data_IF_971290915213
#
_entry.id   IF_971290915213
#
_cell.length_a   1.000
_cell.length_b   1.000
_cell.length_c   1.000
_cell.angle_alpha   90.00
_cell.angle_beta   90.00
_cell.angle_gamma   90.00
#
_symmetry.space_group_name_H-M   'P 1'
#
loop_
_entity.id
_entity.type
_entity.pdbx_description
1 polymer ?
#
# COMPACT_ATOMS: atom_id res chain seq x y z
N UNK A 1 -11.01 -5.68 -7.32
CA UNK A 1 -12.03 -6.91 -7.75
C UNK A 1 -13.12 -7.08 -6.27
N UNK A 2 -13.90 -7.61 -7.20
CA UNK A 2 -15.50 -7.61 -5.72
C UNK A 2 -14.86 -8.92 -5.32
N UNK A 3 -14.90 -8.94 -3.55
CA UNK A 3 -14.59 -10.28 -3.37
C UNK A 3 -15.61 -11.01 -3.25
N UNK A 4 -16.36 -11.26 -4.36
CA UNK A 4 -17.90 -12.33 -4.01
C UNK A 4 -17.35 -13.68 -3.61
N UNK A 5 -16.89 -13.94 -2.41
CA UNK A 5 -16.49 -15.65 -1.71
C UNK A 5 -18.16 -15.70 -1.52
N UNK A 6 -19.16 -16.63 -2.19
CA UNK A 6 -19.67 -17.36 -2.21
C UNK A 6 -19.37 -18.62 -0.97
N UNK A 7 -19.41 -18.47 0.23
CA UNK A 7 -19.17 -19.79 0.78
C UNK A 7 -19.73 -21.10 0.65
N UNK A 8 -19.08 -22.01 0.21
CA UNK A 8 -20.15 -23.53 -0.50
C UNK A 8 -20.46 -24.15 0.97
N UNK A 9 -21.38 -24.86 1.19
CA UNK A 9 -22.00 -25.76 2.60
C UNK A 9 -21.35 -26.73 2.63
N UNK A 10 -20.58 -27.25 1.80
CA UNK A 10 -19.40 -28.20 1.86
C UNK A 10 -18.63 -27.60 2.64
N UNK A 11 -18.03 -26.54 2.41
CA UNK A 11 -16.49 -26.05 2.97
C UNK A 11 -16.91 -25.39 4.31
N UNK A 12 -18.20 -25.27 4.76
CA UNK A 12 -18.17 -25.15 6.30
C UNK A 12 -18.71 -26.10 6.90
N UNK A 13 -18.93 -27.30 6.24
CA UNK A 13 -19.18 -28.74 7.23
C UNK A 13 -17.73 -29.46 6.71
N UNK A 14 -16.74 -29.15 6.28
CA UNK A 14 -15.52 -30.42 6.09
C UNK A 14 -14.71 -29.66 6.88
N UNK A 15 -13.52 -30.51 7.28
CA UNK A 15 -12.64 -30.31 8.20
C UNK A 15 -10.86 -29.99 7.43
N UNK A 16 -10.64 -29.24 7.66
CA UNK A 16 -9.28 -29.15 6.52
C UNK A 16 -8.20 -29.71 6.77
N UNK A 17 -8.40 -30.48 8.48
CA UNK A 17 -7.13 -31.46 8.44
C UNK A 17 -7.18 -33.09 7.85
N UNK A 18 -8.68 -33.47 7.81
CA UNK A 18 -8.32 -34.51 7.33
C UNK A 18 -9.30 -34.33 5.78
N UNK A 19 -10.17 -33.28 5.39
CA UNK A 19 -10.53 -33.00 4.11
C UNK A 19 -12.05 -33.80 4.34
N UNK A 20 -12.57 -34.63 5.46
CA UNK A 20 -13.81 -35.22 5.84
C UNK A 20 -14.78 -34.78 5.88
N UNK A 21 -16.26 -34.63 6.15
CA UNK A 21 -17.08 -34.04 6.82
C UNK A 21 -16.39 -34.34 8.26
N UNK A 22 -17.01 -32.90 9.59
CA UNK A 22 -16.88 -32.91 10.37
C UNK A 22 -17.21 -34.11 11.39
N UNK A 23 -16.05 -34.89 11.94
CA UNK A 23 -16.53 -35.97 12.95
C UNK A 23 -16.17 -35.28 14.43
N UNK A 24 -17.27 -35.45 15.40
CA UNK A 24 -17.22 -34.67 16.49
C UNK A 24 -16.50 -32.99 16.83
N UNK A 25 -17.18 -32.11 15.74
CA UNK A 25 -16.35 -31.14 15.83
C UNK A 25 -16.24 -30.27 16.93
N UNK A 26 -15.13 -29.62 17.20
CA UNK A 26 -14.96 -28.99 18.01
C UNK A 26 -14.57 -27.26 17.74
N UNK A 27 -14.68 -26.90 18.34
CA UNK A 27 -14.67 -25.21 18.32
C UNK A 27 -13.39 -24.50 19.15
N UNK A 28 -12.75 -23.99 18.54
CA UNK A 28 -11.29 -23.04 19.14
C UNK A 28 -11.53 -21.59 20.10
N UNK A 29 -10.77 -21.42 20.70
CA UNK A 29 -11.13 -19.97 21.03
C UNK A 29 -11.27 -19.08 19.76
N UNK A 30 -10.18 -19.43 18.61
CA UNK A 30 -10.39 -18.73 18.06
C UNK A 30 -11.48 -19.18 16.77
N UNK A 31 -12.24 -19.34 17.12
CA UNK A 31 -13.81 -19.72 15.98
C UNK A 31 -13.61 -20.61 15.10
N UNK A 32 -12.48 -21.07 15.03
CA UNK A 32 -12.38 -22.20 13.75
C UNK A 32 -12.70 -23.59 14.34
N UNK A 33 -12.92 -24.37 13.64
CA UNK A 33 -13.61 -25.95 14.12
C UNK A 33 -12.62 -26.88 13.24
N UNK A 34 -12.36 -27.77 14.00
CA UNK A 34 -12.18 -29.22 13.83
C UNK A 34 -12.19 -30.29 14.44
N UNK A 35 -12.32 -31.65 13.63
CA UNK A 35 -12.80 -32.98 14.16
C UNK A 35 -12.13 -33.09 15.21
N UNK A 36 -12.29 -33.71 16.54
CA UNK A 36 -11.85 -34.03 17.97
C UNK A 36 -10.45 -34.93 17.54
N UNK A 37 -10.42 -36.09 16.98
CA UNK A 37 -9.47 -36.76 16.44
C UNK A 37 -8.42 -35.86 15.57
N UNK A 38 -8.49 -35.39 14.72
CA UNK A 38 -7.87 -34.19 13.81
C UNK A 38 -6.58 -33.45 15.20
N UNK A 39 -7.48 -32.96 15.91
CA UNK A 39 -7.38 -31.88 17.42
C UNK A 39 -5.96 -32.92 17.65
N UNK A 40 -6.51 -34.35 18.33
CA UNK A 40 -5.84 -34.78 19.58
C UNK A 40 -4.39 -35.11 18.80
N UNK A 41 -4.26 -36.25 17.69
CA UNK A 41 -3.40 -36.32 16.31
C UNK A 41 -2.63 -35.07 16.37
N UNK A 42 -2.69 -34.59 16.25
CA UNK A 42 -2.45 -33.10 15.53
C UNK A 42 -1.18 -32.54 16.84
N UNK A 43 -1.77 -32.55 18.21
CA UNK A 43 -1.06 -32.00 19.34
C UNK A 43 -0.36 -32.80 19.99
N UNK A 44 -0.66 -34.78 20.09
CA UNK A 44 0.27 -35.82 20.30
C UNK A 44 1.25 -35.51 19.69
N UNK A 45 1.39 -34.86 17.97
CA UNK A 45 2.81 -34.74 17.28
C UNK A 45 3.65 -33.73 17.84
N UNK A 46 2.70 -32.61 18.77
CA UNK A 46 3.42 -30.96 18.75
C UNK A 46 3.20 -30.81 20.76
N UNK A 47 4.00 -32.23 21.27
CA UNK A 47 4.26 -31.83 22.74
C UNK A 47 2.29 -31.08 23.69
N UNK A 48 1.63 -32.04 22.61
CA UNK A 48 0.28 -31.82 23.35
C UNK A 48 -0.36 -30.50 23.55
N UNK A 49 -0.29 -29.79 22.36
CA UNK A 49 -0.22 -28.41 22.04
C UNK A 49 -0.80 -28.66 20.26
N UNK A 50 -1.99 -28.40 20.05
CA UNK A 50 -2.78 -27.55 19.16
C UNK A 50 -2.80 -26.09 18.70
N UNK A 51 -2.15 -25.75 17.28
CA UNK A 51 -1.92 -24.92 16.45
C UNK A 51 -3.26 -24.98 15.66
N UNK A 52 -3.64 -23.91 15.41
CA UNK A 52 -4.61 -23.69 14.94
C UNK A 52 -3.95 -23.83 13.07
N UNK A 53 -4.38 -24.22 12.25
CA UNK A 53 -3.55 -23.97 10.80
C UNK A 53 -3.88 -22.95 9.60
N UNK A 54 -5.31 -22.51 10.50
CA UNK A 54 -5.84 -21.16 9.74
C UNK A 54 -5.36 -19.86 10.02
N UNK A 55 -4.16 -19.51 10.78
CA UNK A 55 -4.07 -18.28 11.53
C UNK A 55 -2.53 -18.37 11.22
N UNK A 56 -2.02 -17.46 10.28
CA UNK A 56 -0.69 -16.67 9.82
C UNK A 56 -0.19 -15.94 10.75
N UNK A 57 0.94 -16.60 11.60
CA UNK A 57 2.23 -15.45 12.51
C UNK A 57 1.59 -15.41 13.86
N UNK A 58 0.13 -15.65 13.82
CA UNK A 58 -0.50 -15.60 15.43
C UNK A 58 -0.85 -16.76 16.20
N UNK A 59 0.01 -18.08 16.30
CA UNK A 59 -0.48 -18.96 16.87
C UNK A 59 -1.44 -19.24 17.92
N UNK A 60 -2.43 -19.58 17.80
CA UNK A 60 -3.62 -19.82 18.75
C UNK A 60 -3.10 -21.36 18.95
N UNK A 61 -3.18 -20.97 20.28
CA UNK A 61 -2.32 -23.08 20.99
C UNK A 61 -3.03 -22.89 22.22
N UNK A 62 -4.22 -24.57 21.69
CA UNK A 62 -4.90 -24.60 22.57
C UNK A 62 -4.42 -25.85 23.29
N UNK A 63 -4.06 -25.70 24.54
CA UNK A 63 -3.14 -26.30 25.74
C UNK A 63 -4.57 -28.24 26.16
N UNK A 64 -5.87 -27.61 26.49
CA UNK A 64 -6.69 -28.08 27.12
C UNK A 64 -7.48 -28.92 25.61
N UNK A 65 -6.97 -30.12 24.85
CA UNK A 65 -7.73 -30.25 23.39
C UNK A 65 -8.93 -31.12 23.71
N UNK A 66 -9.09 -31.48 25.23
CA UNK A 66 -10.10 -32.53 25.85
C UNK A 66 -11.45 -31.47 26.33
N UNK A 67 -11.03 -30.07 26.73
CA UNK A 67 -12.43 -29.56 27.12
C UNK A 67 -13.07 -28.62 26.33
N UNK A 68 -12.40 -28.99 25.17
CA UNK A 68 -12.96 -27.81 23.61
C UNK A 68 -14.47 -28.15 23.56
N UNK A 69 -15.37 -27.49 23.50
CA UNK A 69 -16.91 -27.23 23.75
C UNK A 69 -16.98 -28.25 22.24
N UNK A 70 -17.95 -28.62 22.56
CA UNK A 70 -18.56 -29.10 20.49
C UNK A 70 -19.47 -27.93 19.99
N UNK A 71 -19.20 -28.07 18.64
CA UNK A 71 -19.18 -26.81 17.76
C UNK A 71 -20.89 -27.55 17.39
N UNK A 72 -21.99 -27.75 18.30
CA UNK A 72 -23.47 -28.09 18.26
C UNK A 72 -23.64 -27.80 16.95
N UNK A 73 -24.21 -26.05 16.36
CA UNK A 73 -24.14 -26.18 15.21
C UNK A 73 -23.95 -26.55 13.68
N UNK A 74 -22.66 -26.95 13.64
CA UNK A 74 -22.07 -27.57 13.08
C UNK A 74 -22.14 -28.98 12.51
N UNK A 75 -22.50 -29.53 14.01
CA UNK A 75 -22.61 -30.88 14.00
C UNK A 75 -23.93 -31.25 13.54
N UNK A 76 -25.11 -29.92 13.53
CA UNK A 76 -26.51 -30.49 13.01
C UNK A 76 -26.47 -30.34 11.90
N UNK A 77 -25.98 -29.26 11.23
CA UNK A 77 -25.41 -29.05 9.93
C UNK A 77 -25.27 -30.43 9.16
N UNK A 78 -23.86 -31.04 9.72
CA UNK A 78 -23.24 -32.20 8.76
C UNK A 78 -24.87 -33.04 9.03
N UNK A 79 -25.21 -33.50 9.86
CA UNK A 79 -26.34 -34.33 10.20
C UNK A 79 -27.16 -34.09 9.26
N UNK A 80 -27.41 -32.82 9.09
CA UNK A 80 -28.56 -32.31 7.83
C UNK A 80 -28.53 -32.54 6.59
N UNK A 81 -27.04 -32.24 6.54
CA UNK A 81 -26.11 -32.86 5.22
C UNK A 81 -26.17 -34.08 4.90
N UNK A 82 -26.44 -34.78 6.05
CA UNK A 82 -26.01 -36.64 5.62
C UNK A 82 -27.13 -37.27 5.35
N UNK A 83 -28.44 -37.07 6.41
CA UNK A 83 -29.62 -37.54 5.75
C UNK A 83 -30.79 -37.51 4.58
N UNK A 84 -31.16 -37.80 3.97
CA UNK A 84 -32.07 -37.78 3.05
C UNK A 84 -32.38 -36.84 2.45
N UNK A 85 -32.09 -35.43 3.02
CA UNK A 85 -31.98 -34.00 2.53
C UNK A 85 -30.92 -33.44 1.55
N UNK A 86 -29.83 -34.41 1.67
CA UNK A 86 -28.97 -33.90 -0.02
C UNK A 86 -30.20 -33.74 -1.19
N UNK A 87 -31.13 -34.59 -1.16
CA UNK A 87 -31.97 -34.20 -2.16
C UNK A 87 -32.83 -33.00 -2.22
N UNK A 88 -32.59 -32.09 -1.46
CA UNK A 88 -33.48 -30.89 -0.97
C UNK A 88 -32.56 -29.48 -1.15
N UNK A 89 -30.82 -29.66 -1.24
CA UNK A 89 -30.27 -28.25 -1.38
C UNK A 89 -30.41 -28.06 -2.82
N UNK A 90 -30.27 -26.99 -3.01
CA UNK A 90 -30.13 -26.50 -4.65
C UNK A 90 -28.92 -26.49 -5.39
N UNK A 91 -29.63 -27.33 -6.77
CA UNK A 91 -29.04 -28.23 -7.34
C UNK A 91 -27.82 -27.26 -8.66
N UNK A 92 -27.99 -25.94 -8.43
CA UNK A 92 -27.15 -25.07 -8.68
C UNK A 92 -26.16 -24.90 -8.08
N UNK A 93 -26.47 -24.31 -6.96
CA UNK A 93 -25.45 -23.48 -6.06
C UNK A 93 -24.84 -24.65 -5.03
N UNK A 94 -25.77 -25.48 -4.49
CA UNK A 94 -25.57 -26.34 -3.09
C UNK A 94 -25.89 -25.68 -2.18
N UNK A 95 -25.58 -24.29 -1.75
CA UNK A 95 -25.90 -23.56 -0.51
C UNK A 95 -26.65 -23.13 0.47
N UNK A 96 -27.99 -23.47 -0.28
CA UNK A 96 -29.20 -23.48 0.19
C UNK A 96 -29.86 -24.56 0.07
N UNK A 97 -30.94 -24.87 1.27
CA UNK A 97 -31.80 -25.56 0.69
C UNK A 97 -32.52 -24.63 -0.55
N UNK A 98 -33.41 -25.59 -1.19
CA UNK A 98 -34.17 -25.23 -2.45
C UNK A 98 -35.45 -24.85 -2.10
N UNK A 99 -35.70 -23.83 -2.30
CA UNK A 99 -37.22 -23.29 -1.89
C UNK A 99 -38.02 -24.09 -3.44
N UNK A 100 -37.82 -24.50 -4.23
CA UNK A 100 -38.60 -24.51 -5.76
C UNK A 100 -37.91 -25.58 -6.38
N UNK A 101 -38.77 -26.65 -7.18
CA UNK A 101 -38.41 -27.44 -8.13
C UNK A 101 -38.93 -26.98 -9.55
N UNK A 102 -38.23 -27.30 -11.05
CA UNK A 102 -38.98 -26.79 -12.09
C UNK A 102 -39.20 -28.20 -12.57
N UNK A 103 -40.74 -28.50 -12.98
CA UNK A 103 -40.69 -29.35 -14.03
C UNK A 103 -40.07 -29.91 -15.11
N UNK A 104 -40.17 -29.11 -15.69
CA UNK A 104 -39.48 -28.87 -17.04
C UNK A 104 -37.82 -29.11 -17.01
N UNK A 105 -37.10 -28.92 -15.78
CA UNK A 105 -35.93 -29.09 -15.69
C UNK A 105 -35.54 -30.02 -14.83
N UNK A 106 -36.33 -31.00 -15.84
CA UNK A 106 -36.17 -32.57 -14.53
C UNK A 106 -36.56 -32.54 -13.54
N UNK A 107 -37.11 -31.75 -12.76
CA UNK A 107 -37.34 -31.73 -11.44
C UNK A 107 -36.01 -31.49 -10.43
N UNK A 108 -35.17 -30.11 -11.02
CA UNK A 108 -34.30 -29.90 -10.28
C UNK A 108 -34.38 -28.58 -9.37
N UNK A 109 -34.42 -28.87 -8.34
CA UNK A 109 -33.89 -28.10 -7.22
C UNK A 109 -33.29 -26.63 -7.09
N UNK A 110 -33.97 -25.77 -6.97
CA UNK A 110 -33.16 -24.12 -7.05
C UNK A 110 -33.65 -23.60 -5.63
N UNK A 111 -33.01 -22.67 -5.26
CA UNK A 111 -32.99 -21.58 -4.20
C UNK A 111 -33.51 -20.36 -5.14
N UNK A 112 -33.75 -19.59 -4.60
CA UNK A 112 -34.82 -18.23 -5.62
C UNK A 112 -33.77 -17.55 -6.03
N UNK A 113 -32.39 -17.31 -5.63
CA UNK A 113 -31.22 -16.34 -6.71
C UNK A 113 -31.23 -17.14 -7.79
N UNK A 114 -30.60 -18.49 -7.71
CA UNK A 114 -30.42 -19.63 -8.42
C UNK A 114 -31.33 -19.59 -9.20
N UNK A 115 -32.71 -19.71 -8.84
CA UNK A 115 -33.91 -20.01 -9.83
C UNK A 115 -33.91 -18.79 -11.13
N UNK A 116 -33.87 -17.76 -10.32
CA UNK A 116 -33.96 -16.53 -11.22
C UNK A 116 -32.93 -16.32 -12.73
N UNK A 117 -31.28 -16.94 -11.88
CA UNK A 117 -30.14 -16.70 -12.45
C UNK A 117 -30.37 -17.85 -13.93
N UNK A 118 -30.51 -19.45 -13.57
CA UNK A 118 -30.81 -20.24 -14.48
C UNK A 118 -32.08 -19.91 -15.50
N UNK A 119 -33.29 -19.11 -14.76
CA UNK A 119 -34.00 -19.04 -15.86
C UNK A 119 -34.26 -17.71 -16.39
N UNK A 120 -33.47 -17.25 -16.56
CA UNK A 120 -33.37 -15.61 -17.34
C UNK A 120 -33.97 -15.09 -18.10
N UNK A 121 -33.43 -16.47 -19.28
CA UNK A 121 -33.41 -16.38 -20.63
C UNK A 121 -35.26 -16.39 -20.76
N UNK A 122 -36.00 -15.74 -21.85
CA UNK A 122 -37.60 -15.77 -22.48
C UNK A 122 -38.44 -17.03 -22.29
N UNK A 123 -37.14 -17.94 -22.59
CA UNK A 123 -37.51 -19.30 -22.90
C UNK A 123 -37.91 -20.04 -21.88
N UNK A 124 -36.91 -20.16 -20.92
CA UNK A 124 -36.94 -20.56 -19.39
C UNK A 124 -37.53 -19.77 -18.17
N UNK A 125 -37.98 -19.04 -19.08
CA UNK A 125 -38.97 -18.26 -18.03
C UNK A 125 -40.21 -18.77 -18.06
N UNK A 126 -40.53 -19.49 -19.06
CA UNK A 126 -42.23 -20.35 -19.05
C UNK A 126 -41.89 -21.48 -18.13
N UNK A 127 -40.96 -22.04 -17.22
CA UNK A 127 -41.01 -23.55 -16.89
C UNK A 127 -41.44 -22.67 -15.45
N UNK A 128 -42.10 -24.00 -15.39
CA UNK A 128 -43.10 -23.70 -13.81
C UNK A 128 -42.41 -23.71 -12.65
N UNK A 129 -42.40 -22.80 -11.81
CA UNK A 129 -42.13 -23.33 -10.67
C UNK A 129 -42.78 -23.77 -9.75
N UNK A 130 -42.76 -24.84 -9.07
CA UNK A 130 -42.81 -25.37 -7.88
C UNK A 130 -42.63 -25.29 -6.71
N UNK A 131 -43.30 -25.21 -5.60
CA UNK A 131 -42.75 -25.21 -4.41
C UNK A 131 -42.36 -26.70 -4.16
N UNK A 132 -41.06 -26.62 -3.17
CA UNK A 132 -40.47 -28.22 -2.66
C UNK A 132 -41.32 -28.20 -1.73
N UNK A 133 -41.96 -28.75 -1.26
CA UNK A 133 -42.77 -29.62 0.39
C UNK A 133 -41.97 -29.77 1.31
N UNK A 134 -41.46 -28.05 1.70
CA UNK A 134 -40.78 -28.36 2.80
C UNK A 134 -41.98 -29.16 4.35
N UNK A 135 -41.91 -29.75 4.77
CA UNK A 135 -42.59 -30.13 5.96
C UNK A 135 -41.54 -29.51 6.82
N UNK A 136 -41.97 -28.64 7.56
CA UNK A 136 -41.20 -27.69 8.36
C UNK A 136 -41.31 -28.73 9.80
N UNK A 137 -39.95 -28.90 10.35
CA UNK A 137 -39.73 -29.54 11.41
C UNK A 137 -40.62 -29.36 12.54
N UNK A 138 -41.15 -30.74 12.63
CA UNK A 138 -41.91 -30.28 14.09
C UNK A 138 -41.33 -30.07 15.19
N UNK A 139 -41.71 -28.73 16.31
CA UNK A 139 -41.21 -28.67 17.91
C UNK A 139 -40.51 -29.65 18.29
N UNK A 140 -39.71 -29.95 18.85
CA UNK A 140 -39.39 -30.75 20.06
C UNK A 140 -40.67 -30.89 21.14
N UNK A 141 -40.64 -31.87 21.42
CA UNK A 141 -41.19 -32.13 23.44
C UNK A 141 -40.53 -31.67 23.78
N UNK A 142 -41.24 -31.55 24.37
CA UNK A 142 -40.21 -30.90 26.34
C UNK A 142 -39.82 -32.23 26.69
N UNK A 143 -38.89 -32.39 27.47
CA UNK A 143 -37.73 -33.13 28.30
C UNK A 143 -38.70 -33.93 29.50
N UNK A 144 -39.31 -32.47 30.10
CA UNK A 144 -40.14 -32.32 31.69
C UNK A 144 -41.36 -32.94 31.55
N UNK A 145 -42.00 -32.44 30.18
CA UNK A 145 -43.20 -32.39 30.10
C UNK A 145 -43.66 -33.20 28.31
N UNK A 146 -43.60 -34.67 27.87
CA UNK A 146 -43.44 -34.82 26.48
C UNK A 146 -44.48 -34.78 25.73
N UNK A 147 -45.33 -34.74 26.34
CA UNK A 147 -46.86 -33.94 25.46
C UNK A 147 -47.19 -33.17 25.40
N UNK A 148 -46.19 -32.14 25.74
CA UNK A 148 -46.47 -30.47 25.59
C UNK A 148 -45.04 -30.38 24.21
N UNK A 149 -44.98 -29.53 23.28
CA UNK A 149 -44.12 -29.00 22.26
C UNK A 149 -43.23 -27.52 23.31
N UNK A 150 -42.14 -27.34 22.54
CA UNK A 150 -41.33 -26.29 22.96
C UNK A 150 -41.87 -25.15 22.09
N UNK A 151 -42.56 -23.99 22.73
CA UNK A 151 -43.13 -22.96 21.61
C UNK A 151 -42.90 -21.75 22.48
N UNK A 152 -42.05 -21.66 23.78
CA UNK A 152 -41.86 -20.07 24.16
C UNK A 152 -40.50 -20.15 24.73
N UNK A 153 -39.75 -18.67 24.47
CA UNK A 153 -38.60 -18.59 25.56
C UNK A 153 -38.57 -17.80 26.42
N UNK A 154 -37.60 -18.16 27.46
CA UNK A 154 -37.75 -17.66 29.12
C UNK A 154 -36.54 -16.56 28.70
N UNK A 155 -36.77 -15.51 28.75
CA UNK A 155 -35.48 -14.23 28.72
C UNK A 155 -34.99 -13.95 30.26
N UNK A 156 -35.32 -14.49 30.91
CA UNK A 156 -35.13 -14.94 32.26
C UNK A 156 -33.91 -15.90 32.65
N UNK A 157 -33.96 -17.47 31.67
CA UNK A 157 -33.39 -18.52 32.57
C UNK A 157 -32.87 -18.53 30.82
N UNK A 158 -32.95 -18.27 29.99
CA UNK A 158 -32.00 -18.04 28.54
C UNK A 158 -32.40 -19.68 27.91
N UNK A 159 -33.76 -20.05 28.31
CA UNK A 159 -34.09 -21.51 27.62
C UNK A 159 -35.80 -21.44 26.63
N UNK A 160 -36.18 -22.48 26.09
CA UNK A 160 -36.93 -22.87 25.44
C UNK A 160 -37.78 -23.29 26.60
N UNK A 161 -38.88 -22.89 26.71
CA UNK A 161 -40.03 -23.67 27.45
C UNK A 161 -41.23 -24.24 26.82
N UNK A 162 -41.66 -25.04 27.13
CA UNK A 162 -43.26 -25.48 27.11
C UNK A 162 -44.75 -24.74 27.69
N UNK A 163 -45.58 -24.57 27.73
CA UNK A 163 -46.80 -24.41 28.24
C UNK A 163 -46.59 -24.51 30.07
N UNK A 164 -46.75 -26.15 29.86
CA UNK A 164 -46.39 -26.50 31.41
C UNK A 164 -45.23 -26.02 32.35
N UNK A 165 -44.20 -25.84 31.88
CA UNK A 165 -42.90 -25.42 32.39
C UNK A 165 -43.22 -23.45 32.75
N UNK A 166 -43.94 -23.18 31.45
CA UNK A 166 -44.00 -21.36 32.22
C UNK A 166 -45.30 -21.37 33.27
N UNK A 167 -46.26 -22.56 33.29
CA UNK A 167 -46.95 -22.19 34.35
C UNK A 167 -46.03 -22.68 35.61
N UNK A 168 -45.96 -23.60 36.03
CA UNK A 168 -45.16 -24.24 36.78
C UNK A 168 -43.75 -23.13 37.53
N UNK A 169 -43.05 -23.10 36.49
CA UNK A 169 -41.80 -23.05 36.98
C UNK A 169 -41.37 -21.22 36.40
N UNK A 170 -41.85 -20.72 35.29
CA UNK A 170 -40.83 -19.79 35.07
C UNK A 170 -42.19 -18.42 35.11
N UNK A 171 -43.46 -18.68 35.86
CA UNK A 171 -44.57 -17.96 36.31
C UNK A 171 -44.24 -16.57 35.68
N UNK A 172 -43.60 -16.40 36.84
CA UNK A 172 -43.11 -14.58 36.92
C UNK A 172 -41.66 -13.98 36.15
N UNK A 173 -41.40 -15.27 35.30
CA UNK A 173 -39.94 -14.80 34.35
C UNK A 173 -40.39 -13.76 33.36
N UNK A 174 -39.47 -12.91 32.57
CA UNK A 174 -40.37 -12.66 30.95
C UNK A 174 -39.95 -13.42 30.16
N UNK A 175 -41.17 -13.66 29.32
CA UNK A 175 -41.23 -14.57 28.23
C UNK A 175 -41.57 -13.97 26.57
N UNK A 176 -41.43 -14.97 25.98
CA UNK A 176 -42.00 -14.26 24.78
C UNK A 176 -42.19 -16.25 23.56
N UNK A 177 -43.48 -16.16 22.10
CA UNK A 177 -43.53 -16.97 21.40
C UNK A 177 -41.82 -17.29 20.71
N UNK A 178 -41.78 -18.06 20.58
CA UNK A 178 -40.24 -19.05 19.76
C UNK A 178 -40.48 -17.95 18.31
N UNK A 179 -41.42 -17.82 17.75
CA UNK A 179 -41.47 -17.23 16.31
C UNK A 179 -41.23 -15.52 16.58
N UNK A 180 -41.57 -14.91 17.92
CA UNK A 180 -41.13 -13.72 18.68
C UNK A 180 -39.76 -13.39 18.75
N UNK A 181 -39.07 -13.93 19.50
CA UNK A 181 -37.76 -14.22 19.37
C UNK A 181 -36.66 -14.38 18.25
N UNK A 182 -36.86 -15.36 17.46
CA UNK A 182 -36.55 -15.81 16.22
C UNK A 182 -36.42 -14.56 15.45
N UNK A 183 -37.56 -14.03 14.73
CA UNK A 183 -37.60 -12.90 14.40
C UNK A 183 -36.77 -11.84 14.59
N UNK A 184 -36.76 -11.81 16.48
CA UNK A 184 -35.74 -10.20 16.71
C UNK A 184 -34.39 -10.65 16.85
N UNK A 185 -34.01 -11.72 17.06
CA UNK A 185 -32.58 -12.19 16.91
C UNK A 185 -32.38 -12.52 15.82
N UNK A 186 -32.85 -12.84 14.33
CA UNK A 186 -32.21 -12.79 13.08
C UNK A 186 -32.49 -11.62 12.43
N UNK A 187 -33.06 -10.18 12.98
CA UNK A 187 -32.99 -9.25 12.81
C UNK A 187 -31.54 -8.10 13.27
N UNK A 188 -31.21 -8.59 14.28
CA UNK A 188 -30.44 -8.33 15.47
C UNK A 188 -29.01 -8.94 14.73
N UNK A 189 -28.82 -10.28 14.03
CA UNK A 189 -27.84 -11.23 13.25
C UNK A 189 -27.67 -10.26 12.61
N UNK A 190 -28.81 -9.83 11.83
CA UNK A 190 -28.23 -9.17 9.92
C UNK A 190 -27.94 -7.78 10.31
N UNK A 191 -28.37 -7.19 10.99
CA UNK A 191 -28.46 -5.67 11.42
C UNK A 191 -26.76 -5.43 11.71
N UNK A 192 -26.43 -6.79 12.60
CA UNK A 192 -24.65 -6.38 13.02
C UNK A 192 -23.82 -7.09 12.29
N UNK A 193 -24.18 -8.55 11.32
CA UNK A 193 -23.06 -8.89 10.44
C UNK A 193 -22.83 -7.41 9.42
N UNK A 194 -24.43 -7.47 8.94
CA UNK A 194 -23.99 -6.18 7.79
C UNK A 194 -23.40 -5.23 8.31
N UNK A 195 -23.53 -4.69 9.54
CA UNK A 195 -22.38 -3.29 10.15
C UNK A 195 -20.93 -3.43 10.34
N UNK A 196 -20.86 -4.70 10.62
CA UNK A 196 -19.28 -5.21 10.68
C UNK A 196 -18.87 -5.51 9.04
N UNK A 197 -19.18 -6.15 8.36
CA UNK A 197 -18.92 -6.23 7.11
C UNK A 197 -18.95 -4.72 6.56
N UNK A 198 -19.71 -3.75 6.28
CA UNK A 198 -20.04 -2.45 5.97
C UNK A 198 -18.08 -1.48 6.69
N UNK A 199 -18.03 -2.16 7.91
CA UNK A 199 -16.44 -1.44 8.78
C UNK A 199 -15.89 -2.20 7.75
N UNK A 200 -15.57 -3.24 7.83
CA UNK A 200 -14.28 -4.17 7.48
C UNK A 200 -14.07 -3.63 6.02
N UNK A 201 -15.05 -3.29 5.23
CA UNK A 201 -15.14 -3.30 3.69
C UNK A 201 -14.75 -1.42 3.73
N UNK A 202 -15.71 -0.60 4.56
CA UNK A 202 -14.63 0.36 4.34
C UNK A 202 -12.85 1.03 4.48
N UNK A 203 -12.78 0.41 5.76
CA UNK A 203 -11.51 0.33 6.43
C UNK A 203 -10.44 -0.57 5.30
N UNK A 204 -11.00 -1.37 5.03
CA UNK A 204 -9.86 -2.16 3.68
C UNK A 204 -9.57 -0.90 2.92
N UNK A 205 -10.79 -0.34 2.28
CA UNK A 205 -10.86 0.82 1.34
C UNK A 205 -10.03 1.64 1.63
N UNK A 206 -10.39 2.57 2.87
CA UNK A 206 -9.35 3.61 3.16
C UNK A 206 -7.69 3.30 3.37
N UNK A 207 -7.22 1.76 4.09
CA UNK A 207 -5.80 1.34 4.05
C UNK A 207 -5.29 1.28 2.30
N UNK A 208 -6.30 0.98 1.73
CA UNK A 208 -6.13 0.75 0.18
C UNK A 208 -5.38 2.58 -0.61
N UNK A 209 -6.69 3.44 -0.12
CA UNK A 209 -6.40 4.73 -0.43
C UNK A 209 -5.30 5.38 -0.08
N UNK A 210 -4.58 5.08 1.24
CA UNK A 210 -3.29 4.98 2.00
C UNK A 210 -1.70 4.53 1.55
N UNK A 211 -1.93 3.57 0.70
CA UNK A 211 -1.11 2.98 0.25
C UNK A 211 -1.29 3.45 -0.97
N UNK A 212 -1.76 3.88 -1.71
CA UNK A 212 -1.87 4.49 -3.26
C UNK A 212 -1.07 6.21 -2.77
N UNK A 213 -1.54 6.24 -1.70
CA UNK A 213 -0.64 7.95 -1.06
C UNK A 213 0.59 7.81 -1.07
N UNK A 214 1.03 6.66 -0.55
CA UNK A 214 1.88 6.88 0.12
C UNK A 214 3.10 6.27 -0.67
N UNK A 215 3.03 5.06 -2.19
CA UNK A 215 3.30 5.17 -3.16
C UNK A 215 3.49 6.23 -4.38
N UNK A 216 2.61 6.93 -4.21
CA UNK A 216 2.66 7.99 -5.27
C UNK A 216 3.31 9.64 -4.56
N UNK A 217 3.28 9.61 -3.11
CA UNK A 217 4.77 10.38 -2.47
C UNK A 217 5.80 9.95 -2.43
N UNK A 218 6.37 8.86 -2.77
CA UNK A 218 7.10 7.67 -3.35
C UNK A 218 7.79 8.00 -4.53
N UNK A 219 6.88 7.88 -5.27
CA UNK A 219 7.15 8.29 -6.43
C UNK A 219 7.27 9.48 -7.27
N UNK A 220 6.90 10.56 -6.75
CA UNK A 220 7.01 11.98 -6.67
C UNK A 220 8.44 12.27 -6.07
N UNK A 221 8.79 11.95 -4.51
CA UNK A 221 9.98 12.25 -4.64
C UNK A 221 10.80 11.32 -5.21
N UNK A 222 10.90 10.84 -5.69
CA UNK A 222 11.56 10.10 -6.38
C UNK A 222 12.24 10.42 -8.02
N UNK A 223 10.83 11.50 -8.52
CA UNK A 223 11.12 12.43 -9.75
C UNK A 223 12.06 13.66 -9.14
N UNK A 224 11.72 14.17 -8.25
CA UNK A 224 11.90 15.24 -7.39
C UNK A 224 13.86 15.25 -6.97
N UNK A 225 14.20 14.06 -6.71
CA UNK A 225 15.88 13.93 -6.60
C UNK A 225 16.53 13.62 -7.76
N UNK A 226 15.69 12.83 -8.99
CA UNK A 226 16.10 12.76 -10.16
C UNK A 226 16.29 14.28 -10.96
N UNK A 227 15.16 14.88 -10.76
CA UNK A 227 15.31 16.08 -11.27
C UNK A 227 16.69 17.42 -10.75
N UNK A 228 16.61 17.04 -9.42
CA UNK A 228 17.13 18.11 -8.81
C UNK A 228 18.79 17.66 -9.12
N UNK A 229 19.15 16.39 -9.23
CA UNK A 229 20.49 15.87 -9.57
C UNK A 229 21.12 15.71 -10.77
N UNK A 230 19.94 16.04 -12.18
CA UNK A 230 20.33 16.05 -12.93
C UNK A 230 20.93 17.28 -13.28
N UNK A 231 19.58 18.38 -12.64
CA UNK A 231 20.09 19.74 -13.20
C UNK A 231 21.34 20.17 -12.32
N UNK A 232 21.94 19.70 -11.38
CA UNK A 232 23.35 19.41 -10.69
C UNK A 232 24.24 19.08 -11.41
N UNK A 233 24.26 18.07 -12.00
CA UNK A 233 25.28 17.42 -13.17
C UNK A 233 25.39 18.61 -14.48
N UNK A 234 24.18 18.99 -14.94
CA UNK A 234 24.17 20.02 -15.85
C UNK A 234 24.97 21.09 -15.31
N UNK A 235 24.50 21.39 -14.35
CA UNK A 235 25.47 23.18 -14.20
C UNK A 235 27.22 22.65 -13.72
N UNK A 236 27.40 21.71 -13.29
CA UNK A 236 28.68 21.24 -12.87
C UNK A 236 29.07 21.39 -14.31
N UNK A 237 28.96 20.12 -15.43
CA UNK A 237 29.63 19.92 -16.74
C UNK A 237 29.43 21.89 -17.86
N UNK A 238 28.30 22.35 -17.25
CA UNK A 238 28.83 23.80 -17.86
C UNK A 238 29.80 24.48 -17.10
N UNK A 239 30.16 24.73 -16.01
CA UNK A 239 30.97 24.97 -15.32
C UNK A 239 32.98 24.77 -15.96
N UNK A 240 32.47 23.27 -16.08
CA UNK A 240 33.95 22.47 -16.65
C UNK A 240 33.97 23.13 -17.53
N UNK A 241 33.37 23.39 -18.51
CA UNK A 241 33.32 23.36 -19.96
C UNK A 241 33.78 24.70 -19.98
N UNK A 242 33.09 25.97 -19.54
CA UNK A 242 33.46 27.14 -19.02
C UNK A 242 34.94 27.43 -18.91
N UNK A 243 35.40 27.12 -17.75
CA UNK A 243 36.52 26.85 -17.20
C UNK A 243 37.71 26.25 -17.99
N UNK A 244 37.62 25.24 -18.79
CA UNK A 244 38.36 24.55 -20.17
C UNK A 244 38.23 25.75 -20.88
N UNK A 245 37.39 26.47 -21.77
CA UNK A 245 37.60 27.26 -22.57
C UNK A 245 38.45 28.95 -21.95
N UNK A 246 37.96 28.95 -20.88
CA UNK A 246 38.64 29.96 -20.73
C UNK A 246 39.73 29.66 -20.30
N UNK A 247 40.60 28.52 -20.31
CA UNK A 247 42.36 28.27 -19.82
C UNK A 247 42.06 28.15 -22.04
N UNK A 248 42.11 27.56 -22.31
CA UNK A 248 42.33 27.71 -24.31
C UNK A 248 42.01 28.83 -24.66
N UNK A 249 41.44 29.84 -24.18
CA UNK A 249 41.61 31.74 -24.59
C UNK A 249 42.35 32.37 -24.35
N UNK A 250 42.94 32.02 -22.98
CA UNK A 250 44.08 32.82 -22.28
C UNK A 250 45.76 32.00 -23.14
N UNK A 251 45.38 30.51 -23.22
CA UNK A 251 47.11 30.11 -24.13
C UNK A 251 47.11 30.56 -25.59
N UNK A 252 45.91 30.38 -25.88
CA UNK A 252 45.69 31.02 -27.13
C UNK A 252 46.41 32.84 -27.55
N UNK A 253 45.59 33.52 -27.05
CA UNK A 253 45.83 34.77 -26.52
C UNK A 253 47.43 34.95 -25.98
N UNK A 254 48.03 34.09 -25.53
CA UNK A 254 49.50 34.50 -25.06
C UNK A 254 50.25 33.78 -26.29
N UNK A 255 49.92 32.99 -26.94
CA UNK A 255 50.76 32.12 -27.71
C UNK A 255 50.52 32.74 -29.00
N UNK A 256 49.34 33.91 -29.43
CA UNK A 256 49.74 34.93 -30.03
C UNK A 256 50.62 36.46 -30.04
N UNK A 257 50.46 36.84 -28.72
CA UNK A 257 51.80 37.65 -28.33
C UNK A 257 52.87 37.37 -28.70
N UNK A 258 53.23 36.41 -28.11
CA UNK A 258 54.37 35.72 -28.15
C UNK A 258 55.14 35.68 -29.99
N UNK A 259 53.89 34.59 -30.89
CA UNK A 259 54.66 34.37 -31.84
C UNK A 259 54.32 36.21 -32.94
N UNK A 260 54.05 37.50 -32.20
CA UNK A 260 53.59 38.63 -32.82
C UNK A 260 54.93 39.17 -32.53
N UNK A 261 55.55 39.02 -31.20
CA UNK A 261 56.87 39.65 -30.59
C UNK A 261 57.93 38.75 -31.36
N UNK A 262 58.20 37.60 -31.76
CA UNK A 262 59.27 36.58 -32.35
C UNK A 262 59.28 36.71 -33.66
N UNK A 263 57.68 37.20 -34.53
CA UNK A 263 57.88 37.29 -36.19
C UNK A 263 59.04 38.88 -36.76
N UNK A 264 59.48 40.00 -35.69
CA UNK A 264 60.08 41.42 -36.24
C UNK A 264 61.88 40.96 -35.84
N UNK A 265 61.59 40.29 -34.56
CA UNK A 265 63.25 39.20 -33.99
C UNK A 265 63.37 38.47 -35.44
N UNK A 266 63.16 37.75 -35.81
CA UNK A 266 63.18 36.94 -36.56
C UNK A 266 63.83 37.96 -38.58
N UNK A 267 62.89 39.08 -38.39
CA UNK A 267 63.33 39.54 -39.77
C UNK A 267 64.42 40.60 -39.63
N UNK A 268 64.66 40.92 -38.05
CA UNK A 268 66.15 41.99 -37.90
C UNK A 268 67.47 40.73 -38.12
N UNK A 269 67.26 39.57 -37.38
CA UNK A 269 68.53 38.53 -37.36
C UNK A 269 68.07 37.95 -39.23
N UNK A 270 67.66 37.98 -40.10
CA UNK A 270 67.45 37.97 -41.05
C UNK A 270 68.27 39.36 -41.83
N UNK A 271 68.33 40.55 -41.34
CA UNK A 271 68.37 41.33 -41.89
C UNK A 271 69.89 41.62 -41.47
N UNK A 272 70.12 40.96 -40.15
CA UNK A 272 71.80 40.92 -40.01
C UNK A 272 72.52 40.44 -40.51
N UNK A 273 71.89 38.98 -40.95
CA UNK A 273 72.80 38.19 -41.35
C UNK A 273 73.60 38.52 -42.84
N UNK A 274 72.45 39.71 -43.80
CA UNK A 274 72.51 39.89 -44.66
C UNK A 274 73.79 40.73 -44.93
N UNK A 275 73.60 41.77 -43.60
CA UNK A 275 74.46 42.63 -43.55
C UNK A 275 75.69 42.62 -43.09
N UNK A 276 76.01 41.16 -42.21
CA UNK A 276 77.31 40.32 -42.09
C UNK A 276 78.07 40.01 -42.86
N UNK A 277 77.07 39.47 -44.05
CA UNK A 277 77.79 38.71 -45.33
C UNK A 277 77.83 40.01 -46.71
N UNK A 278 77.93 40.76 -46.20
CA UNK A 278 77.65 42.24 -47.05
C UNK A 278 78.86 42.98 -46.61
N UNK A 279 79.00 42.52 -45.26
CA UNK A 279 80.46 43.50 -45.28
C UNK A 279 81.52 41.98 -45.03
N UNK A 280 81.81 41.30 -44.86
CA UNK A 280 82.25 40.19 -45.21
C UNK A 280 83.10 40.04 -46.31
N UNK A 281 81.61 40.24 -47.46
CA UNK A 281 82.89 40.49 -49.20
C UNK A 281 83.32 41.53 -49.33
N UNK A 282 82.96 42.68 -48.68
CA UNK A 282 83.76 43.63 -48.90
C UNK A 282 85.04 43.98 -48.06
N UNK A 283 85.14 43.22 -46.90
CA UNK A 283 86.57 43.02 -46.50
C UNK A 283 87.52 41.93 -47.14
N UNK A 284 86.92 40.85 -47.89
CA UNK A 284 87.34 40.29 -48.57
C UNK A 284 88.40 40.95 -50.22
N UNK A 285 87.54 41.90 -50.72
CA UNK A 285 87.85 42.47 -51.99
C UNK A 285 88.79 43.51 -51.56
N UNK A 286 89.17 43.50 -50.39
CA UNK A 286 90.58 44.46 -49.88
C UNK A 286 90.30 45.88 -50.49
N UNK A 287 88.72 46.49 -50.88
CA UNK A 287 88.81 47.63 -51.43
C UNK A 287 88.49 48.95 -49.96
N UNK A 288 89.60 49.19 -49.11
CA UNK A 288 89.88 50.08 -48.60
C UNK A 288 88.73 51.14 -48.38
N UNK A 289 89.00 51.92 -49.22
CA UNK A 289 88.30 53.34 -49.44
C UNK A 289 86.67 52.65 -49.70
N UNK A 290 86.25 52.48 -50.65
CA UNK A 290 85.04 51.81 -50.92
C UNK A 290 84.41 51.26 -49.22
N UNK A 291 84.77 50.29 -48.38
CA UNK A 291 84.76 50.26 -47.09
C UNK A 291 84.46 51.11 -46.11
N UNK A 292 85.34 52.31 -45.99
CA UNK A 292 85.42 53.44 -45.40
C UNK A 292 84.05 53.99 -45.72
N UNK A 293 83.91 54.31 -46.80
CA UNK A 293 82.54 55.16 -47.57
C UNK A 293 81.24 54.50 -46.79
N UNK A 294 81.54 53.41 -46.44
CA UNK A 294 79.80 52.64 -45.88
C UNK A 294 80.09 52.49 -44.63
N UNK A 295 80.92 53.44 -43.58
CA UNK A 295 81.36 53.46 -42.54
C UNK A 295 79.78 53.89 -41.50
N UNK A 296 79.68 55.17 -42.29
CA UNK A 296 78.07 55.68 -41.90
C UNK A 296 76.71 54.82 -41.82
N UNK A 297 76.58 54.38 -43.30
CA UNK A 297 75.71 53.39 -43.36
C UNK A 297 75.79 52.40 -42.32
N UNK A 298 76.68 51.79 -41.99
CA UNK A 298 76.84 50.72 -41.01
C UNK A 298 76.24 51.21 -39.51
N UNK A 299 77.11 52.43 -38.84
CA UNK A 299 76.67 52.86 -37.57
C UNK A 299 75.33 53.27 -37.50
N UNK A 300 74.31 54.11 -38.79
CA UNK A 300 73.06 54.60 -39.00
C UNK A 300 72.17 53.10 -38.80
N UNK A 301 72.54 51.55 -39.32
CA UNK A 301 72.15 50.15 -38.98
C UNK A 301 71.74 49.83 -37.97
N UNK A 302 73.23 50.10 -36.86
CA UNK A 302 73.66 49.18 -36.21
C UNK A 302 72.79 50.32 -35.24
N UNK A 303 72.42 51.48 -34.97
CA UNK A 303 71.91 52.62 -34.19
C UNK A 303 70.45 52.02 -34.16
N UNK A 304 69.80 51.81 -35.79
CA UNK A 304 68.03 51.16 -35.98
C UNK A 304 67.89 50.42 -35.44
N UNK A 305 68.39 49.19 -35.59
CA UNK A 305 68.31 47.97 -34.90
C UNK A 305 68.76 47.80 -33.80
N UNK A 306 69.68 48.48 -33.31
CA UNK A 306 69.44 48.59 -31.50
C UNK A 306 68.25 49.55 -30.92
N UNK A 307 67.92 50.21 -31.64
CA UNK A 307 66.62 51.40 -31.07
C UNK A 307 65.41 50.53 -31.37
N UNK A 308 65.14 49.52 -32.79
CA UNK A 308 64.74 48.56 -32.93
C UNK A 308 64.32 47.42 -31.41
N UNK A 309 65.49 47.02 -31.51
CA UNK A 309 65.64 45.87 -30.21
C UNK A 309 64.93 46.55 -28.72
N UNK A 310 65.17 47.93 -28.80
CA UNK A 310 64.71 48.27 -27.27
C UNK A 310 63.30 48.34 -27.21
N UNK A 311 62.51 49.04 -28.85
CA UNK A 311 61.20 48.81 -28.41
C UNK A 311 60.63 48.01 -28.44
N UNK A 312 61.03 46.93 -28.90
CA UNK A 312 60.40 45.09 -28.92
C UNK A 312 60.77 44.43 -27.41
N UNK A 313 59.59 45.07 -26.55
CA UNK A 313 59.25 44.96 -25.22
C UNK A 313 58.53 42.86 -24.91
N UNK A 314 59.24 42.00 -24.05
CA UNK A 314 58.77 40.96 -24.35
C UNK A 314 57.48 40.45 -23.57
N UNK A 315 56.09 40.11 -23.82
CA UNK A 315 54.76 40.16 -23.14
C UNK A 315 55.15 39.19 -21.76
N UNK A 316 54.56 39.72 -21.34
CA UNK A 316 54.46 39.00 -19.63
C UNK A 316 53.37 37.44 -19.96
N UNK A 317 53.74 36.61 -19.28
CA UNK A 317 53.08 35.20 -19.26
C UNK A 317 52.37 35.16 -17.75
N UNK A 318 51.11 35.22 -18.04
CA UNK A 318 50.09 34.51 -16.97
C UNK A 318 50.03 33.36 -16.64
N UNK A 319 49.73 32.90 -15.34
CA UNK A 319 50.17 31.32 -15.13
C UNK A 319 48.11 31.52 -14.53
N UNK A 320 47.61 30.59 -14.86
CA UNK A 320 46.22 30.18 -14.34
C UNK A 320 46.15 29.54 -13.47
N UNK A 321 46.70 29.83 -11.79
CA UNK A 321 46.15 28.70 -10.90
C UNK A 321 44.94 28.05 -10.38
N UNK A 322 44.23 26.98 -10.36
CA UNK A 322 42.98 26.20 -9.83
C UNK A 322 43.59 26.29 -8.46
N UNK A 323 43.09 26.81 -7.52
CA UNK A 323 42.56 26.41 -5.93
C UNK A 323 42.08 25.08 -5.70
N UNK A 324 42.45 24.23 -4.96
CA UNK A 324 42.25 22.86 -4.76
C UNK A 324 40.73 23.47 -3.95
N UNK A 325 39.18 22.65 -4.33
CA UNK A 325 37.94 22.81 -3.76
C UNK A 325 38.00 22.56 -2.26
N UNK A 326 38.33 23.60 -1.63
CA UNK A 326 38.25 23.73 0.04
C UNK A 326 36.45 23.86 0.42
N UNK A 327 35.14 23.66 -0.30
CA UNK A 327 34.38 23.97 -0.51
C UNK A 327 33.31 22.11 -0.60
N UNK A 328 33.96 21.41 -0.44
CA UNK A 328 33.58 20.12 -0.70
C UNK A 328 32.40 19.72 -0.18
N UNK A 329 33.01 20.65 1.51
CA UNK A 329 32.32 20.34 2.62
C UNK A 329 30.50 21.07 2.35
N UNK A 330 30.72 22.11 1.96
CA UNK A 330 29.12 23.00 2.07
C UNK A 330 28.04 21.92 0.87
N UNK A 331 29.03 21.90 -0.31
CA UNK A 331 28.03 20.86 -1.35
C UNK A 331 27.40 19.51 -0.39
N UNK A 332 28.72 18.79 -0.18
CA UNK A 332 27.97 17.64 0.90
C UNK A 332 26.56 18.15 1.84
N UNK A 333 26.89 19.04 2.43
CA UNK A 333 25.82 19.54 3.75
C UNK A 333 24.35 19.83 3.00
N UNK A 334 24.87 20.51 2.16
CA UNK A 334 23.41 20.95 0.98
C UNK A 334 22.72 19.68 0.44
N UNK A 335 23.44 18.91 -0.14
CA UNK A 335 23.18 17.31 -0.39
C UNK A 335 22.21 16.76 0.66
N UNK A 336 22.74 16.62 1.77
CA UNK A 336 22.40 16.31 3.09
C UNK A 336 21.16 16.18 3.37
N UNK A 337 20.87 18.10 3.40
CA UNK A 337 19.75 18.88 3.54
C UNK A 337 18.62 18.27 2.51
N UNK A 338 18.26 17.88 1.24
CA UNK A 338 17.61 17.59 0.63
C UNK A 338 16.61 16.53 0.54
N UNK A 339 17.23 15.64 1.62
CA UNK A 339 15.82 14.59 2.63
C UNK A 339 15.68 14.38 3.83
N UNK A 340 14.64 15.22 4.04
CA UNK A 340 14.25 15.23 5.56
C UNK A 340 12.67 14.01 5.78
N UNK A 341 13.11 13.14 6.58
CA UNK A 341 11.97 12.57 6.35
C UNK A 341 11.17 12.71 7.73
N UNK A 342 9.94 13.17 7.76
CA UNK A 342 9.05 13.40 8.99
C UNK A 342 7.82 12.43 9.00
N UNK A 343 7.54 11.70 9.94
CA UNK A 343 6.79 10.55 10.69
C UNK A 343 5.61 11.45 10.32
N UNK A 344 4.30 11.28 9.86
CA UNK A 344 3.51 12.10 10.07
C UNK A 344 2.45 11.16 10.85
N UNK A 345 2.37 11.41 12.46
CA UNK A 345 1.07 10.98 12.74
C UNK A 345 -0.03 10.82 12.44
N UNK A 346 -0.69 9.39 12.56
CA UNK A 346 -2.01 9.37 12.68
C UNK A 346 -2.78 10.93 13.10
N UNK A 347 -3.70 11.10 12.19
CA UNK A 347 -4.90 12.00 12.42
C UNK A 347 -5.68 11.67 14.11
N UNK A 348 -5.40 12.88 14.68
CA UNK A 348 -5.51 12.43 16.08
C UNK A 348 -6.30 13.87 16.63
N UNK A 349 -7.59 13.65 17.59
CA UNK A 349 -8.91 14.88 17.55
C UNK A 349 -8.63 14.44 19.37
N UNK A 350 -7.74 14.80 19.97
CA UNK A 350 -8.43 14.87 21.36
C UNK A 350 -9.75 15.34 22.25
N UNK A 351 -10.08 16.21 21.81
CA UNK A 351 -11.52 16.77 21.95
C UNK A 351 -12.87 15.72 21.14
N UNK A 352 -12.79 14.95 20.63
CA UNK A 352 -13.54 14.23 19.62
C UNK A 352 -13.38 12.33 21.15
N UNK A 353 -11.96 12.05 21.19
CA UNK A 353 -11.78 11.21 22.31
C UNK A 353 -12.31 11.39 23.65
N UNK A 354 -12.36 12.74 23.95
CA UNK A 354 -12.79 12.85 25.51
C UNK A 354 -14.37 13.23 25.43
N UNK A 355 -14.74 13.21 24.32
CA UNK A 355 -16.37 13.73 24.26
C UNK A 355 -16.69 12.09 24.00
N UNK A 356 -15.99 11.30 23.36
CA UNK A 356 -16.33 9.55 23.23
C UNK A 356 -16.13 8.82 24.58
N UNK A 357 -15.12 9.41 25.27
CA UNK A 357 -15.00 8.32 26.65
C UNK A 357 -15.78 8.51 27.71
N UNK A 358 -16.55 10.10 27.67
CA UNK A 358 -17.84 10.19 28.67
C UNK A 358 -18.88 9.85 28.18
N UNK A 359 -18.89 9.66 26.55
CA UNK A 359 -20.34 9.23 26.76
C UNK A 359 -20.44 7.57 25.71
N UNK A 360 -19.84 7.32 26.03
CA UNK A 360 -19.87 5.59 26.01
C UNK A 360 -20.32 4.61 26.20
N UNK A 361 -21.44 4.90 27.03
CA UNK A 361 -22.84 4.45 27.90
C UNK A 361 -23.85 4.63 27.41
N UNK A 362 -23.54 6.03 26.90
CA UNK A 362 -25.06 6.52 26.23
C UNK A 362 -25.28 5.72 24.81
N UNK A 363 -26.95 5.65 24.27
CA UNK A 363 -26.93 4.90 23.12
C UNK A 363 -27.03 6.53 22.17
N UNK A 364 -26.51 7.84 22.57
CA UNK A 364 -26.69 9.04 21.84
C UNK A 364 -25.63 9.33 22.42
N UNK A 365 -25.25 10.38 21.11
CA UNK A 365 -23.82 11.30 21.69
C UNK A 365 -24.18 12.96 20.70
N UNK A 366 -24.33 13.90 21.51
CA UNK A 366 -24.80 15.19 20.44
C UNK A 366 -23.85 16.24 20.25
N UNK A 367 -23.87 16.42 18.92
CA UNK A 367 -22.79 16.77 18.58
C UNK A 367 -22.71 18.30 17.99
N UNK A 368 -23.99 19.15 18.35
CA UNK A 368 -24.70 20.39 17.63
C UNK A 368 -23.77 21.78 18.28
N UNK A 369 -23.31 22.23 17.27
CA UNK A 369 -22.23 23.48 17.45
C UNK A 369 -20.99 23.24 17.51
N UNK A 370 -20.29 21.75 17.11
CA UNK A 370 -19.13 21.91 17.25
C UNK A 370 -18.70 22.19 15.65
N UNK A 371 -17.15 22.41 15.27
CA UNK A 371 -16.41 22.86 14.21
C UNK A 371 -15.83 21.57 13.96
N UNK A 372 -16.44 20.62 12.71
CA UNK A 372 -15.98 19.44 13.11
C UNK A 372 -15.34 19.19 11.45
N UNK A 373 -14.01 18.56 11.34
CA UNK A 373 -13.49 18.27 10.32
C UNK A 373 -14.19 17.38 9.43
N UNK A 374 -13.80 16.78 8.04
CA UNK A 374 -13.92 15.57 7.18
C UNK A 374 -13.16 14.01 7.91
N UNK A 375 -12.27 14.18 8.38
CA UNK A 375 -11.17 13.91 9.07
C UNK A 375 -11.81 13.17 10.48
N UNK A 376 -13.08 14.50 11.38
CA UNK A 376 -13.61 13.91 12.26
C UNK A 376 -15.11 13.60 12.41
N UNK A 377 -15.38 13.67 11.08
CA UNK A 377 -16.80 13.11 10.32
C UNK A 377 -16.46 11.55 10.14
N UNK A 378 -15.19 10.99 9.99
CA UNK A 378 -14.76 9.65 9.47
C UNK A 378 -14.85 8.97 11.00
N UNK A 379 -13.87 9.50 11.52
CA UNK A 379 -14.03 8.89 13.56
C UNK A 379 -15.03 8.89 14.20
N UNK A 380 -15.88 9.44 13.85
CA UNK A 380 -17.32 9.85 14.47
C UNK A 380 -17.59 8.83 13.40
N UNK A 381 -17.88 8.09 12.26
CA UNK A 381 -18.31 7.19 11.48
C UNK A 381 -17.73 5.42 11.86
N UNK A 382 -16.97 5.77 12.15
CA UNK A 382 -15.97 4.13 12.60
C UNK A 382 -16.57 4.18 13.77
N UNK A 383 -16.93 4.71 14.91
CA UNK A 383 -17.22 4.65 16.39
C UNK A 383 -18.86 4.29 16.39
N UNK A 384 -19.70 5.01 15.40
CA UNK A 384 -20.85 4.63 15.16
C UNK A 384 -21.65 2.89 15.19
N UNK A 385 -20.59 2.02 13.88
CA UNK A 385 -20.01 0.88 13.76
C UNK A 385 -19.41 -0.15 15.08
N UNK A 386 -18.87 0.33 15.75
CA UNK A 386 -18.32 -0.23 16.77
C UNK A 386 -19.27 -0.84 18.10
N UNK A 387 -19.88 0.12 18.66
CA UNK A 387 -20.81 0.18 19.97
C UNK A 387 -22.30 0.93 19.88
N UNK A 388 -23.21 0.13 20.09
CA UNK A 388 -24.46 0.75 20.65
C UNK A 388 -25.43 1.61 20.80
N UNK A 389 -24.77 2.99 19.74
CA UNK A 389 -25.42 4.01 19.80
C UNK A 389 -26.29 4.04 18.45
N UNK A 390 -27.86 4.47 19.00
CA UNK A 390 -29.00 3.67 18.31
C UNK A 390 -29.65 5.57 17.23
N UNK A 391 -29.44 6.55 17.54
CA UNK A 391 -29.98 7.41 16.65
C UNK A 391 -29.46 9.06 16.96
N UNK A 392 -28.99 9.97 15.80
CA UNK A 392 -28.96 11.43 15.70
C UNK A 392 -30.00 11.95 15.35
N UNK A 393 -30.41 13.10 15.89
CA UNK A 393 -31.35 13.90 15.43
C UNK A 393 -30.00 14.75 14.56
N UNK A 394 -30.38 15.65 13.43
CA UNK A 394 -29.96 16.19 12.47
C UNK A 394 -30.91 17.28 12.96
N UNK A 395 -30.29 18.81 13.55
CA UNK A 395 -30.95 20.07 13.32
C UNK A 395 -29.69 21.49 13.40
#
# INVERSE_FOLDING_TARGET
MAFSNKVRVEDLITCVICQELFDDPRLLSCSHTYCRKCIEQTASANKDQFECPLHDGNKILEKDTGSLPLNQGIRELVELYGSTQRSNLCTNCRLVVAEYACDTCKNEKFCSECYETVHTSPVMQKHQRLPTSQELPEMPPCEKHPRKQLEYWCYTCLTVICIDCLLLKHKDHKYTSIDGVTKEFETKININFQGIQSSLEYRIKQAEILINAVDNNSKSNQKKITNIMTLLRETIDEHEEAMRQQILTIEKEQKKQLEDYKTPLKHELQNLNIQKVTFEMLFSSKNYIKLLQTKQEFDDYVNKTNGTLKSLQMPSRTEYYLEELGQLQFIQEKIKQCGRYVEVPPYHNAQLEKLIAENGKKQTLNLKGKNLTDSDMKIVADLLRKSTVRKYFFL
#
